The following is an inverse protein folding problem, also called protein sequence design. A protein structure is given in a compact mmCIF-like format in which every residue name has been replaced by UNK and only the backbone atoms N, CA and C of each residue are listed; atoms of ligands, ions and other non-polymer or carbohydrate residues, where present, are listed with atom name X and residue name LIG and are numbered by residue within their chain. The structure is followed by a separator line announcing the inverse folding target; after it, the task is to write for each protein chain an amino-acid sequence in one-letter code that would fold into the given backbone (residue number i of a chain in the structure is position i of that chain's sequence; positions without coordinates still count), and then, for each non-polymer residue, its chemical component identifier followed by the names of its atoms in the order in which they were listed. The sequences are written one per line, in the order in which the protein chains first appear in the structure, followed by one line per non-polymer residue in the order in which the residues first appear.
data_IF_089381971042
#
_entry.id   IF_089381971042
#
_cell.length_a   1.000
_cell.length_b   1.000
_cell.length_c   1.000
_cell.angle_alpha   90.00
_cell.angle_beta   90.00
_cell.angle_gamma   90.00
#
_symmetry.space_group_name_H-M   'P 1'
#
loop_
_entity.id
_entity.type
_entity.pdbx_description
1 polymer ?
#
# COMPACT_ATOMS: atom_id res chain seq x y z
N UNK A 1 -0.78 1.33 -13.35
CA UNK A 1 -1.60 1.80 -12.69
C UNK A 1 -1.67 2.10 -11.21
N UNK A 2 -2.13 3.12 -11.06
CA UNK A 2 -2.00 2.95 -9.16
C UNK A 2 -2.85 2.41 -8.44
N UNK A 3 -2.57 1.97 -7.54
CA UNK A 3 -3.54 1.57 -6.90
C UNK A 3 -2.85 1.20 -5.17
N UNK A 4 -3.95 2.85 -4.47
CA UNK A 4 -3.54 2.52 -3.13
C UNK A 4 -4.74 1.86 -2.52
N UNK A 5 -3.44 1.19 -1.36
CA UNK A 5 -4.27 -0.08 -0.47
C UNK A 5 -3.97 0.45 0.88
N UNK A 6 -5.38 0.52 1.11
CA UNK A 6 -5.60 0.91 2.77
C UNK A 6 -5.49 -0.15 4.06
N UNK A 7 -4.86 -0.29 4.50
CA UNK A 7 -5.25 -1.54 5.62
C UNK A 7 -5.59 -1.26 7.05
N UNK A 8 -6.72 -1.59 7.13
CA UNK A 8 -7.29 -1.45 8.65
C UNK A 8 -6.92 -2.69 9.84
N UNK A 9 -6.38 -2.67 10.52
CA UNK A 9 -5.75 -4.04 11.27
C UNK A 9 -5.68 -3.76 12.77
N UNK A 10 -6.04 -4.43 13.64
CA UNK A 10 -5.44 -4.06 15.34
C UNK A 10 -4.10 -4.33 15.48
N UNK A 11 -3.59 -3.02 15.37
CA UNK A 11 -1.88 -3.05 16.16
C UNK A 11 -1.55 -3.47 17.43
N UNK A 12 -2.28 -3.62 18.80
CA UNK A 12 -2.20 -3.47 19.58
C UNK A 12 -1.86 -5.23 20.33
N UNK A 13 -1.98 -5.84 19.51
CA UNK A 13 -1.76 -7.38 19.44
C UNK A 13 -0.09 -7.34 18.57
N UNK A 14 0.09 -8.25 19.07
CA UNK A 14 1.41 -9.09 18.35
C UNK A 14 1.50 -9.85 17.36
N UNK A 15 0.39 -10.01 16.79
CA UNK A 15 -0.47 -10.78 15.66
C UNK A 15 -0.49 -10.04 14.66
N UNK A 16 -1.30 -8.71 15.08
CA UNK A 16 -2.07 -7.66 14.12
C UNK A 16 -0.25 -6.87 13.77
N UNK A 17 0.37 -6.78 14.62
CA UNK A 17 1.56 -6.02 14.60
C UNK A 17 2.71 -6.71 13.32
N UNK A 18 2.80 -8.32 13.49
CA UNK A 18 3.13 -9.30 12.28
C UNK A 18 2.50 -9.30 11.24
N UNK A 19 0.95 -9.44 10.77
CA UNK A 19 0.72 -8.88 9.59
C UNK A 19 0.68 -7.90 9.04
N UNK A 20 0.86 -6.56 9.61
CA UNK A 20 0.97 -5.10 9.15
C UNK A 20 2.46 -5.37 8.42
N UNK A 21 3.84 -5.94 9.37
CA UNK A 21 4.94 -5.79 8.73
C UNK A 21 4.68 -6.70 7.22
N UNK A 22 3.91 -7.89 7.41
CA UNK A 22 3.98 -8.78 6.13
C UNK A 22 3.77 -8.24 4.79
N UNK A 23 2.49 -7.12 4.95
CA UNK A 23 1.55 -6.68 4.17
C UNK A 23 2.43 -5.61 3.54
N UNK A 24 3.34 -5.11 4.57
CA UNK A 24 4.06 -3.82 4.33
C UNK A 24 5.29 -4.43 2.87
N UNK A 25 6.13 -5.29 4.05
CA UNK A 25 6.33 -6.03 3.13
C UNK A 25 6.11 -6.27 1.37
N UNK A 26 4.76 -7.03 1.45
CA UNK A 26 4.70 -7.27 0.24
C UNK A 26 4.14 -6.15 -0.52
N UNK A 27 3.44 -5.00 -0.31
CA UNK A 27 3.17 -3.58 -0.92
C UNK A 27 4.54 -3.38 -1.31
N UNK A 28 5.34 -2.94 -0.51
CA UNK A 28 7.17 -2.57 -0.63
C UNK A 28 7.80 -2.93 -2.11
N UNK A 29 7.12 -3.71 -2.64
CA UNK A 29 8.00 -5.09 -3.41
C UNK A 29 7.28 -3.99 -4.99
N UNK A 30 6.36 -3.04 -4.92
CA UNK A 30 5.30 -2.56 -5.99
C UNK A 30 5.37 -1.44 -5.71
N UNK A 31 5.81 -0.50 -4.90
CA UNK A 31 5.60 0.85 -4.41
C UNK A 31 6.25 1.62 -3.24
N UNK A 32 5.30 2.28 -2.60
CA UNK A 32 5.75 2.83 -1.28
C UNK A 32 4.76 2.36 0.00
N UNK A 33 5.14 2.92 1.26
CA UNK A 33 4.59 2.89 2.35
C UNK A 33 4.23 4.72 2.53
N UNK A 34 3.04 5.46 2.51
CA UNK A 34 2.79 6.41 2.43
C UNK A 34 2.34 7.04 3.95
N UNK A 35 1.84 6.06 4.60
CA UNK A 35 1.69 5.88 6.00
C UNK A 35 1.63 4.86 6.94
N UNK A 36 0.87 4.90 8.09
CA UNK A 36 1.20 3.63 8.87
C UNK A 36 0.46 2.37 7.84
N UNK A 37 -0.63 2.32 7.76
CA UNK A 37 -1.32 1.11 7.13
C UNK A 37 -1.71 1.84 5.46
N UNK A 38 -1.27 2.87 4.80
CA UNK A 38 -1.37 3.05 3.89
C UNK A 38 -0.53 2.89 2.34
N UNK A 39 -0.71 2.40 1.46
CA UNK A 39 0.49 1.76 0.69
C UNK A 39 -0.08 2.01 -0.44
N UNK A 40 1.00 2.97 -1.29
CA UNK A 40 0.53 2.95 -3.27
C UNK A 40 1.73 2.46 -3.89
N UNK A 41 0.75 1.34 -4.73
CA UNK A 41 1.10 0.41 -5.12
C UNK A 41 1.16 0.52 -7.08
N UNK A 42 1.89 0.83 -7.56
CA UNK A 42 2.24 0.95 -8.89
C UNK A 42 2.78 -0.88 -9.99
N UNK A 43 1.52 -0.57 -10.46
CA UNK A 43 1.50 -2.23 -10.96
C UNK A 43 0.69 -2.40 -12.29
N UNK A 44 1.04 -3.16 -12.98
CA UNK A 44 0.16 -3.57 -14.41
C UNK A 44 -0.93 -5.02 -13.52
N UNK A 45 -1.75 -5.01 -14.56
CA UNK A 45 -2.63 -5.92 -14.29
C UNK A 45 -2.48 -7.30 -13.85
N UNK A 46 -1.32 -8.09 -13.97
CA UNK A 46 -1.08 -9.44 -13.93
C UNK A 46 -0.10 -9.17 -12.42
N UNK A 47 0.63 -8.28 -11.84
CA UNK A 47 0.99 -7.86 -10.87
C UNK A 47 0.14 -7.28 -9.89
N UNK A 48 -0.65 -6.85 -10.27
CA UNK A 48 -1.92 -6.44 -9.48
C UNK A 48 -3.05 -7.93 -9.17
N UNK A 49 -3.29 -8.93 -9.70
CA UNK A 49 -3.60 -9.73 -9.39
C UNK A 49 -3.21 -11.03 -8.38
N UNK A 50 -1.66 -11.02 -8.52
CA UNK A 50 -0.50 -11.47 -7.61
C UNK A 50 -0.70 -10.76 -6.25
N UNK A 51 -0.82 -9.48 -6.25
CA UNK A 51 -0.51 -8.68 -5.08
C UNK A 51 -1.85 -8.86 -4.37
N UNK A 52 -2.70 -8.84 -4.87
CA UNK A 52 -3.66 -9.04 -4.32
C UNK A 52 -4.08 -10.18 -3.64
N UNK A 53 -3.77 -11.69 -4.21
CA UNK A 53 -3.80 -12.64 -4.11
C UNK A 53 -3.07 -12.56 -2.23
N UNK A 54 -1.60 -12.39 -2.41
CA UNK A 54 -0.52 -12.15 -1.52
C UNK A 54 -1.61 -11.22 -0.08
N UNK A 55 -2.03 -10.15 -0.55
CA UNK A 55 -2.31 -8.95 0.49
C UNK A 55 -3.67 -10.04 1.37
N UNK A 56 -4.74 -10.60 0.70
CA UNK A 56 -6.19 -11.26 0.74
C UNK A 56 -5.83 -12.67 1.88
N UNK A 57 -4.48 -13.18 1.09
CA UNK A 57 -4.19 -14.49 2.16
C UNK A 57 -3.30 -13.88 3.34
N UNK A 58 -2.80 -12.62 3.79
CA UNK A 58 -2.23 -12.34 4.81
C UNK A 58 -2.94 -12.03 5.88
N UNK A 59 -4.18 -10.94 5.48
CA UNK A 59 -5.20 -10.63 6.67
C UNK A 59 -5.84 -11.35 7.17
N UNK A 60 -6.52 -11.23 8.20
CA UNK A 60 -7.57 -11.76 8.89
C UNK A 60 -8.57 -11.30 8.28
N UNK A 61 -9.68 -11.95 7.85
CA UNK A 61 -10.63 -11.30 7.36
C UNK A 61 -12.29 -11.54 8.34
N UNK A 62 -11.67 -11.46 9.76
CA UNK A 62 -12.76 -11.59 10.77
C UNK A 62 -12.45 -10.61 11.07
N UNK A 63 -11.68 -9.89 11.21
CA UNK A 63 -10.82 -8.73 12.68
C UNK A 63 -9.68 -7.71 11.26
N UNK A 64 -9.20 -7.97 10.18
CA UNK A 64 -8.83 -6.87 9.50
C UNK A 64 -9.93 -6.37 8.31
N UNK A 65 -9.38 -5.11 7.63
CA UNK A 65 -9.85 -5.11 6.72
C UNK A 65 -8.91 -4.50 5.53
N UNK A 66 -9.36 -4.69 4.38
CA UNK A 66 -8.64 -4.23 3.17
C UNK A 66 -9.29 -3.44 1.90
N UNK A 67 -8.90 -1.99 1.38
CA UNK A 67 -9.57 -1.39 0.98
C UNK A 67 -8.69 -1.01 -0.44
N UNK A 68 -8.95 -1.30 -1.66
CA UNK A 68 -8.11 -0.94 -2.70
C UNK A 68 -9.05 0.28 -3.73
N UNK A 69 -8.06 1.42 -4.05
CA UNK A 69 -8.53 2.46 -4.58
C UNK A 69 -7.83 2.84 -6.03
N UNK A 70 -8.50 2.27 -6.91
CA UNK A 70 -7.54 2.17 -8.45
C UNK A 70 -7.74 3.71 -9.03
N UNK A 71 -6.59 4.35 -8.70
CA UNK A 71 -6.47 5.84 -9.16
C UNK A 71 -6.14 5.80 -10.89
N UNK A 72 -5.88 5.04 -11.03
CA UNK A 72 -5.63 4.70 -12.21
C UNK A 72 -3.80 5.49 -12.59
N UNK A 73 -3.80 5.25 -14.31
CA UNK A 73 -2.46 6.18 -15.10
C UNK A 73 -2.26 7.28 -14.48
N UNK A 74 -3.35 8.50 -14.36
CA UNK A 74 -3.29 9.46 -14.62
C UNK A 74 -3.44 10.51 -12.76
N UNK A 75 -3.20 9.55 -11.62
CA UNK A 75 -3.33 9.55 -10.47
C UNK A 75 -2.39 10.72 -9.78
N UNK A 76 -1.15 11.37 -10.67
CA UNK A 76 -0.36 12.45 -10.16
C UNK A 76 -1.38 13.60 -9.61
N UNK A 77 -2.07 13.75 -10.46
CA UNK A 77 -2.70 15.27 -10.01
C UNK A 77 -4.56 14.86 -9.01
N UNK A 78 -4.24 13.39 -8.54
CA UNK A 78 -5.52 13.27 -7.64
C UNK A 78 -4.87 12.68 -6.36
N UNK A 79 -3.81 12.98 -5.50
CA UNK A 79 -2.96 12.83 -4.51
C UNK A 79 -2.69 14.02 -3.77
N UNK A 80 -2.90 14.71 -2.73
CA UNK A 80 -2.59 15.39 -2.31
C UNK A 80 -2.84 15.04 -0.45
N UNK A 81 -0.91 15.73 -0.17
CA UNK A 81 -0.50 15.38 1.30
C UNK A 81 -0.42 16.09 1.74
N UNK A 82 -0.76 15.94 3.30
CA UNK A 82 -0.82 17.10 4.29
C UNK A 82 -0.15 16.72 5.18
N UNK A 83 0.56 17.80 6.05
CA UNK A 83 1.48 17.33 7.79
C UNK A 83 2.52 16.60 7.15
N UNK A 84 3.42 16.13 8.95
CA UNK A 84 4.70 15.22 8.61
C UNK A 84 4.58 13.94 7.45
N UNK A 85 5.98 14.06 6.84
CA UNK A 85 6.55 12.55 6.21
C UNK A 85 6.00 12.74 4.81
N UNK A 86 6.29 13.55 4.13
CA UNK A 86 6.21 13.42 2.71
C UNK A 86 6.66 12.55 2.33
N UNK A 87 5.58 11.55 1.43
CA UNK A 87 6.16 10.60 0.14
C UNK A 87 6.88 10.60 -0.30
N UNK A 88 8.36 9.61 -1.18
CA UNK A 88 9.25 10.35 -1.51
C UNK A 88 8.86 9.82 -2.90
N UNK A 89 9.20 10.90 -3.74
CA UNK A 89 8.83 10.71 -5.51
C UNK A 89 9.63 9.43 -5.87
N UNK A 90 8.81 8.43 -6.37
CA UNK A 90 9.23 6.89 -6.87
C UNK A 90 9.76 7.40 -8.24
N UNK A 91 8.95 8.24 -8.63
CA UNK A 91 9.22 8.15 -10.20
C UNK A 91 10.40 10.09 -10.65
N UNK A 92 10.96 10.56 -9.83
CA UNK A 92 11.54 11.58 -9.57
C UNK A 92 12.81 11.62 -9.66
N UNK A 93 13.66 12.39 -10.18
CA UNK A 93 14.91 12.50 -10.75
C UNK A 93 16.08 11.84 -9.15
N UNK A 94 16.60 10.67 -9.83
CA UNK A 94 17.52 10.21 -8.44
C UNK A 94 18.72 10.91 -8.14
N UNK A 95 19.30 11.63 -8.76
CA UNK A 95 20.66 12.73 -8.54
C UNK A 95 20.48 13.84 -9.47
N UNK A 96 20.79 14.69 -8.91
CA UNK A 96 21.27 15.79 -9.93
C UNK A 96 22.66 16.33 -9.92
#
# INVERSE_FOLDING_TARGET
MLVLVTYDVNTETPAGKRRLRRIAKTCQNYGQRVQFSVFECNVDPAQWVKLRGKLVHEMDHKHDSLRFYFLGSNWENRIEHEGAKEPRDLEGILIV
#
